data_IF_473797009790
#
_entry.id   IF_473797009790
#
_cell.length_a   1.000
_cell.length_b   1.000
_cell.length_c   1.000
_cell.angle_alpha   90.00
_cell.angle_beta   90.00
_cell.angle_gamma   90.00
#
_symmetry.space_group_name_H-M   'P 1'
#
loop_
_entity.id
_entity.type
_entity.pdbx_description
1 polymer ?
#
# COMPACT_ATOMS: atom_id res chain seq x y z
N UNK A 1 -28.39 -53.18 -9.66
CA UNK A 1 -29.06 -53.65 -8.58
C UNK A 1 -27.70 -53.05 -7.87
N UNK A 2 -27.31 -52.12 -6.63
CA UNK A 2 -25.88 -51.28 -6.67
C UNK A 2 -25.63 -52.50 -5.50
N UNK A 3 -24.26 -52.94 -5.01
CA UNK A 3 -23.65 -54.05 -4.45
C UNK A 3 -23.64 -53.21 -2.74
N UNK A 4 -24.16 -54.16 -1.63
CA UNK A 4 -23.64 -53.17 -0.24
C UNK A 4 -21.70 -53.39 -0.37
N UNK A 5 -21.54 -52.66 0.35
CA UNK A 5 -19.87 -52.78 0.76
C UNK A 5 -19.38 -52.10 -0.38
N UNK A 6 -19.79 -50.71 -0.71
CA UNK A 6 -19.09 -50.01 -1.90
C UNK A 6 -18.47 -49.48 -1.30
N UNK A 7 -18.28 -48.95 -0.18
CA UNK A 7 -17.60 -47.63 0.38
C UNK A 7 -16.23 -48.16 1.18
N UNK A 8 -15.15 -47.47 0.58
CA UNK A 8 -14.04 -48.20 1.66
C UNK A 8 -14.18 -47.24 3.45
N UNK A 9 -13.25 -47.66 4.05
CA UNK A 9 -13.46 -47.54 5.41
C UNK A 9 -12.90 -45.82 5.50
N UNK A 10 -11.90 -45.53 4.39
CA UNK A 10 -11.64 -44.30 4.70
C UNK A 10 -12.90 -43.02 4.09
N UNK A 11 -13.06 -43.41 2.79
CA UNK A 11 -14.51 -43.12 2.36
C UNK A 11 -15.71 -42.66 3.02
N UNK A 12 -16.00 -43.89 3.90
CA UNK A 12 -16.93 -43.47 5.35
C UNK A 12 -16.60 -42.81 6.20
N UNK A 13 -15.31 -42.74 6.23
CA UNK A 13 -15.07 -41.79 7.67
C UNK A 13 -15.29 -40.17 6.74
N UNK A 14 -14.68 -40.15 6.08
CA UNK A 14 -14.80 -38.89 5.17
C UNK A 14 -16.59 -38.38 4.72
N UNK A 15 -17.47 -39.28 4.26
CA UNK A 15 -18.71 -39.45 4.49
C UNK A 15 -18.94 -39.04 5.94
N UNK A 16 -18.50 -39.50 6.54
CA UNK A 16 -19.78 -39.22 7.99
C UNK A 16 -19.19 -38.09 9.19
N UNK A 17 -17.99 -37.21 8.48
CA UNK A 17 -17.58 -35.99 8.65
C UNK A 17 -18.05 -35.00 7.90
N UNK A 18 -18.47 -35.25 6.37
CA UNK A 18 -19.49 -34.19 5.73
C UNK A 18 -21.43 -34.29 6.89
N UNK A 19 -21.54 -35.67 6.83
CA UNK A 19 -22.80 -35.28 7.39
C UNK A 19 -22.80 -34.78 9.20
N UNK A 20 -22.11 -35.00 9.51
CA UNK A 20 -21.75 -34.18 11.23
C UNK A 20 -21.67 -33.27 10.83
N UNK A 21 -21.09 -32.39 9.66
CA UNK A 21 -20.74 -30.97 9.80
C UNK A 21 -21.95 -29.88 9.65
N UNK A 22 -22.47 -29.33 11.20
CA UNK A 22 -23.70 -28.64 10.96
C UNK A 22 -23.31 -27.16 10.60
N UNK A 23 -24.37 -26.72 9.12
CA UNK A 23 -24.38 -25.55 8.66
C UNK A 23 -25.73 -25.34 8.73
N UNK A 24 -26.71 -24.07 8.68
CA UNK A 24 -27.76 -23.50 9.00
C UNK A 24 -28.61 -24.07 8.46
N UNK A 25 -28.43 -24.06 7.13
CA UNK A 25 -29.50 -24.63 6.05
C UNK A 25 -29.48 -26.23 6.21
N UNK A 26 -28.19 -26.37 6.07
CA UNK A 26 -28.84 -28.30 6.80
C UNK A 26 -29.29 -28.53 7.57
N UNK A 27 -29.09 -27.83 8.70
CA UNK A 27 -29.98 -28.03 10.24
C UNK A 27 -31.32 -28.01 10.14
N UNK A 28 -31.84 -27.26 9.38
CA UNK A 28 -33.66 -27.35 9.38
C UNK A 28 -34.17 -28.27 8.54
N UNK A 29 -33.55 -28.39 7.38
CA UNK A 29 -33.71 -29.65 6.15
C UNK A 29 -33.73 -31.02 7.10
N UNK A 30 -33.04 -31.17 7.70
CA UNK A 30 -32.29 -32.19 8.81
C UNK A 30 -33.78 -32.67 9.73
N UNK A 31 -34.11 -31.57 10.55
CA UNK A 31 -34.83 -31.54 11.11
C UNK A 31 -36.58 -31.67 10.58
N UNK A 32 -36.57 -31.51 9.58
CA UNK A 32 -37.56 -31.59 8.50
C UNK A 32 -38.03 -33.26 8.50
N UNK A 33 -36.73 -33.82 7.76
CA UNK A 33 -36.69 -34.43 7.79
C UNK A 33 -36.81 -35.84 8.46
N UNK A 34 -36.53 -35.49 9.78
CA UNK A 34 -36.80 -36.42 11.10
C UNK A 34 -37.84 -36.35 11.48
N UNK A 35 -39.30 -35.51 11.31
CA UNK A 35 -40.30 -35.05 11.53
C UNK A 35 -40.97 -35.68 10.61
N UNK A 36 -41.09 -36.02 9.30
CA UNK A 36 -41.13 -36.58 7.92
C UNK A 36 -41.45 -38.11 8.31
N UNK A 37 -39.82 -38.31 8.65
CA UNK A 37 -39.91 -39.82 8.48
C UNK A 37 -41.13 -40.48 9.84
N UNK A 38 -40.86 -39.86 11.39
CA UNK A 38 -41.56 -40.05 12.36
C UNK A 38 -43.29 -40.12 11.86
N UNK A 39 -43.76 -39.34 11.22
CA UNK A 39 -45.19 -39.12 10.57
C UNK A 39 -45.18 -40.21 9.92
N UNK A 40 -44.35 -40.98 8.97
CA UNK A 40 -44.26 -42.37 7.95
C UNK A 40 -44.37 -43.51 8.93
N UNK A 41 -44.19 -43.05 10.06
CA UNK A 41 -44.20 -44.55 11.38
C UNK A 41 -42.82 -45.35 11.72
N UNK A 42 -41.93 -44.45 11.01
CA UNK A 42 -40.47 -44.70 11.74
C UNK A 42 -39.73 -44.37 13.19
N UNK A 43 -39.16 -45.38 13.89
CA UNK A 43 -38.95 -44.87 15.32
C UNK A 43 -38.17 -44.31 15.22
N UNK A 44 -37.48 -43.64 16.71
CA UNK A 44 -36.75 -42.55 17.20
C UNK A 44 -35.08 -43.18 16.51
N UNK A 45 -35.10 -44.52 17.60
CA UNK A 45 -34.04 -45.23 16.90
C UNK A 45 -33.58 -45.58 15.42
N UNK A 46 -34.88 -45.85 14.69
CA UNK A 46 -34.37 -46.35 13.26
C UNK A 46 -34.12 -44.61 12.03
N UNK A 47 -34.67 -43.54 12.67
CA UNK A 47 -34.23 -42.06 12.10
C UNK A 47 -32.77 -42.24 12.58
N UNK A 48 -32.43 -41.80 14.21
CA UNK A 48 -30.77 -41.42 14.47
C UNK A 48 -29.87 -42.32 13.83
N UNK A 49 -30.20 -43.75 12.75
CA UNK A 49 -29.43 -44.50 12.48
C UNK A 49 -29.82 -43.73 11.00
N UNK A 50 -30.44 -42.96 10.29
CA UNK A 50 -30.58 -43.22 9.01
C UNK A 50 -29.94 -41.47 8.98
N UNK A 51 -29.91 -40.39 9.57
CA UNK A 51 -29.93 -39.12 9.64
C UNK A 51 -28.59 -38.62 10.60
N UNK A 52 -27.96 -39.74 11.00
CA UNK A 52 -26.56 -40.06 11.75
C UNK A 52 -26.91 -38.80 13.18
N UNK A 53 -27.62 -39.05 13.81
CA UNK A 53 -28.35 -38.45 14.88
C UNK A 53 -28.39 -39.45 16.20
N UNK A 54 -28.02 -38.84 17.52
CA UNK A 54 -28.71 -39.11 18.67
C UNK A 54 -30.70 -39.48 18.80
N UNK A 55 -30.76 -40.98 18.99
CA UNK A 55 -32.01 -41.10 19.27
C UNK A 55 -33.34 -40.05 19.82
N UNK A 56 -32.46 -39.31 21.20
CA UNK A 56 -33.39 -38.17 22.02
C UNK A 56 -32.94 -36.68 21.39
N UNK A 57 -32.63 -36.74 20.62
CA UNK A 57 -32.22 -35.52 19.26
C UNK A 57 -33.70 -35.65 18.65
N UNK A 58 -34.15 -36.90 18.55
CA UNK A 58 -35.35 -36.83 17.19
C UNK A 58 -36.00 -36.62 18.62
N UNK A 59 -36.47 -37.26 19.29
CA UNK A 59 -37.44 -37.66 20.28
C UNK A 59 -37.63 -35.96 20.85
N UNK A 60 -36.89 -34.97 21.09
CA UNK A 60 -36.62 -33.56 21.59
C UNK A 60 -37.36 -33.07 20.37
N UNK A 61 -36.83 -33.18 18.96
CA UNK A 61 -37.79 -32.28 18.20
C UNK A 61 -38.86 -32.74 18.31
N UNK A 62 -39.45 -33.98 18.23
CA UNK A 62 -41.13 -34.37 18.35
C UNK A 62 -41.68 -33.99 19.15
N UNK A 63 -41.34 -33.34 20.46
CA UNK A 63 -41.89 -33.44 21.88
C UNK A 63 -41.83 -31.51 21.37
N UNK A 64 -41.09 -31.18 20.82
CA UNK A 64 -40.73 -29.61 20.57
C UNK A 64 -41.73 -29.41 19.48
N UNK A 65 -42.27 -30.28 18.65
CA UNK A 65 -43.39 -30.21 17.04
C UNK A 65 -44.65 -30.00 17.90
N UNK A 66 -44.78 -31.19 19.00
CA UNK A 66 -46.22 -30.93 19.71
C UNK A 66 -46.36 -29.88 20.45
N UNK A 67 -45.23 -29.30 21.12
CA UNK A 67 -45.96 -28.26 22.60
C UNK A 67 -45.73 -27.12 21.53
N UNK A 68 -45.46 -26.67 20.89
CA UNK A 68 -45.01 -25.49 19.71
C UNK A 68 -45.44 -25.50 18.88
N UNK A 69 -44.90 -25.44 17.50
CA UNK A 69 -45.11 -26.03 15.92
C UNK A 69 -43.47 -26.27 14.91
N UNK A 70 -43.67 -26.16 13.96
CA UNK A 70 -42.44 -26.48 12.91
C UNK A 70 -41.77 -25.22 13.00
N UNK A 71 -42.18 -24.01 13.26
CA UNK A 71 -40.65 -22.29 13.52
C UNK A 71 -40.49 -22.39 14.33
N UNK A 72 -40.87 -23.39 15.94
CA UNK A 72 -39.95 -23.20 16.70
C UNK A 72 -38.89 -24.85 16.92
N UNK A 73 -38.79 -25.70 16.07
CA UNK A 73 -38.34 -26.80 15.45
C UNK A 73 -36.75 -26.29 14.94
N UNK A 74 -37.53 -25.69 13.45
CA UNK A 74 -36.72 -24.74 12.13
C UNK A 74 -35.87 -23.77 13.11
N UNK A 75 -36.13 -23.15 13.79
CA UNK A 75 -34.91 -22.03 14.98
C UNK A 75 -33.97 -22.64 15.30
N UNK A 76 -32.64 -22.58 14.64
CA UNK A 76 -31.55 -22.27 15.70
C UNK A 76 -31.24 -21.67 16.69
N UNK A 77 -31.41 -21.45 17.37
CA UNK A 77 -31.31 -21.11 19.16
C UNK A 77 -29.37 -20.13 19.23
N UNK A 78 -28.94 -20.59 18.44
CA UNK A 78 -27.15 -19.91 18.76
C UNK A 78 -27.36 -18.92 19.10
N UNK A 79 -27.42 -18.20 20.03
CA UNK A 79 -26.85 -17.09 20.94
C UNK A 79 -24.92 -16.99 21.05
N UNK A 80 -24.36 -16.56 20.03
CA UNK A 80 -23.28 -16.31 20.06
C UNK A 80 -22.31 -16.13 20.97
N UNK A 81 -21.24 -16.71 21.65
CA UNK A 81 -20.76 -16.35 22.83
C UNK A 81 -20.69 -15.29 23.41
N UNK A 82 -20.92 -14.83 24.75
CA UNK A 82 -20.51 -13.54 24.93
C UNK A 82 -18.99 -13.08 25.22
N UNK A 83 -18.92 -11.73 25.31
CA UNK A 83 -17.58 -10.97 24.91
C UNK A 83 -16.67 -11.71 26.35
N UNK A 84 -15.75 -11.92 26.44
CA UNK A 84 -14.78 -12.25 28.36
C UNK A 84 -14.64 -10.97 28.55
N UNK A 85 -14.61 -9.31 27.40
CA UNK A 85 -14.73 -8.17 28.04
C UNK A 85 -15.86 -7.53 28.39
N UNK A 86 -16.02 -6.75 29.53
CA UNK A 86 -16.80 -5.55 29.88
C UNK A 86 -16.42 -4.62 29.14
N UNK A 87 -17.79 -3.87 28.35
CA UNK A 87 -17.72 -2.27 28.09
C UNK A 87 -16.29 -0.98 29.05
N UNK A 88 -16.36 -1.29 30.15
CA UNK A 88 -15.35 -0.80 30.82
C UNK A 88 -14.11 -1.10 30.27
N UNK A 89 -13.68 -2.95 29.91
CA UNK A 89 -12.40 -3.13 29.40
C UNK A 89 -12.16 -2.86 28.38
N UNK A 90 -12.90 -2.52 27.29
CA UNK A 90 -12.90 -2.60 26.20
C UNK A 90 -12.36 -1.41 25.90
N UNK A 91 -13.25 -0.34 26.67
CA UNK A 91 -12.78 1.27 26.42
C UNK A 91 -11.09 1.46 27.00
N UNK A 92 -11.18 1.15 28.09
CA UNK A 92 -9.21 1.40 28.72
C UNK A 92 -8.44 0.37 27.42
N UNK A 93 -8.77 -0.66 27.21
CA UNK A 93 -7.67 -1.48 25.93
C UNK A 93 -7.60 -0.32 24.86
N UNK A 94 -8.94 0.31 24.59
CA UNK A 94 -8.74 1.37 23.19
C UNK A 94 -7.88 2.13 23.49
N UNK A 95 -8.28 2.89 24.57
CA UNK A 95 -7.30 4.06 24.88
C UNK A 95 -5.76 3.70 25.17
N UNK A 96 -5.87 2.63 25.59
CA UNK A 96 -4.19 2.55 25.75
C UNK A 96 -3.39 2.08 24.30
N UNK A 97 -4.38 1.01 22.95
CA UNK A 97 -3.69 0.92 22.14
C UNK A 97 -4.27 2.38 21.18
N UNK A 98 -5.08 3.29 21.77
CA UNK A 98 -4.85 4.92 20.61
C UNK A 98 -3.58 5.48 21.30
N UNK A 99 -2.74 5.05 22.37
CA UNK A 99 -1.48 5.78 22.62
C UNK A 99 -0.44 5.06 22.21
N UNK A 100 0.01 4.01 21.80
CA UNK A 100 0.67 2.76 21.09
C UNK A 100 0.83 2.28 19.97
N UNK A 101 1.81 2.06 19.69
CA UNK A 101 1.88 1.03 18.33
C UNK A 101 2.40 -0.19 18.17
N UNK A 102 1.62 -1.38 18.63
CA UNK A 102 1.63 -2.61 19.10
C UNK A 102 2.21 -3.52 17.85
N UNK A 103 3.45 -3.72 18.08
CA UNK A 103 3.92 -4.48 16.74
C UNK A 103 3.18 -5.69 16.63
N UNK A 104 2.55 -6.71 17.77
CA UNK A 104 1.97 -8.01 17.93
C UNK A 104 1.21 -8.04 19.06
N UNK A 105 0.12 -8.95 18.83
CA UNK A 105 -0.51 -9.64 19.48
C UNK A 105 -0.23 -9.83 20.84
N UNK A 106 0.74 -10.35 21.15
CA UNK A 106 1.83 -10.93 22.11
C UNK A 106 1.78 -10.03 23.40
N UNK A 107 2.16 -8.77 22.85
CA UNK A 107 1.89 -7.21 23.89
C UNK A 107 0.71 -7.02 24.18
N UNK A 108 -0.41 -6.85 23.43
CA UNK A 108 -1.78 -6.79 23.85
C UNK A 108 -2.13 -7.66 24.67
N UNK A 109 -2.05 -9.24 24.49
CA UNK A 109 -1.96 -10.05 25.36
C UNK A 109 -1.55 -9.84 26.78
N UNK A 110 -0.77 -9.70 26.64
CA UNK A 110 -0.02 -9.42 27.74
C UNK A 110 -0.21 -8.69 28.62
N UNK A 111 -0.88 -7.38 28.26
CA UNK A 111 -1.30 -6.42 28.78
C UNK A 111 -2.73 -6.60 29.38
N UNK A 112 -3.29 -7.21 28.59
CA UNK A 112 -5.07 -7.37 28.78
C UNK A 112 -4.67 -8.49 30.41
N UNK A 113 -4.22 -9.57 30.36
CA UNK A 113 -3.64 -10.39 31.38
C UNK A 113 -3.08 -9.43 32.17
N UNK A 114 -2.29 -8.70 32.33
CA UNK A 114 -1.99 -8.25 33.54
C UNK A 114 -2.99 -6.98 34.28
N UNK A 115 -3.83 -6.56 33.34
CA UNK A 115 -4.22 -5.31 33.60
C UNK A 115 -6.14 -5.64 33.89
N UNK A 116 -6.02 -7.09 33.49
CA UNK A 116 -7.70 -7.26 33.48
C UNK A 116 -8.14 -8.76 33.71
N UNK A 117 -6.74 -9.80 33.92
CA UNK A 117 -6.44 -11.00 34.35
C UNK A 117 -7.71 -12.01 33.14
N UNK A 118 -7.38 -11.58 31.87
CA UNK A 118 -8.21 -11.55 31.25
C UNK A 118 -7.38 -12.37 29.75
N UNK A 119 -7.40 -13.99 29.54
CA UNK A 119 -6.36 -14.50 28.52
C UNK A 119 -7.25 -14.44 27.06
N UNK A 120 -6.88 -14.10 25.75
CA UNK A 120 -7.45 -14.48 24.68
C UNK A 120 -6.14 -15.47 23.96
N UNK A 121 -6.61 -16.11 23.19
CA UNK A 121 -5.60 -16.93 22.29
C UNK A 121 -5.48 -15.93 21.28
N UNK A 122 -4.69 -16.17 20.24
CA UNK A 122 -3.27 -15.32 18.96
C UNK A 122 -4.83 -14.72 18.29
N UNK A 123 -5.66 -15.82 17.78
CA UNK A 123 -7.00 -15.58 17.08
C UNK A 123 -8.59 -14.76 17.39
N UNK A 124 -8.47 -15.20 18.80
CA UNK A 124 -9.68 -14.21 19.44
C UNK A 124 -9.01 -12.95 19.85
N UNK A 125 -7.57 -12.73 20.24
CA UNK A 125 -7.41 -11.27 19.75
C UNK A 125 -7.52 -10.10 18.53
N UNK A 126 -7.03 -10.91 17.84
CA UNK A 126 -6.87 -9.94 16.65
C UNK A 126 -8.83 -10.26 16.07
N UNK A 127 -9.62 -11.22 16.70
CA UNK A 127 -11.06 -10.89 16.43
C UNK A 127 -11.82 -9.62 17.24
N UNK A 128 -11.18 -10.03 18.23
CA UNK A 128 -11.48 -9.00 19.33
C UNK A 128 -11.10 -6.93 18.72
N UNK A 129 -9.63 -6.97 18.06
CA UNK A 129 -9.20 -5.82 17.68
C UNK A 129 -9.95 -5.49 16.88
N UNK A 130 -10.16 -6.11 15.67
CA UNK A 130 -11.33 -5.96 14.84
C UNK A 130 -12.63 -5.46 15.07
N UNK A 131 -13.27 -5.95 16.00
CA UNK A 131 -14.60 -5.66 16.81
C UNK A 131 -14.46 -4.25 17.40
N UNK A 132 -13.44 -4.23 17.94
CA UNK A 132 -13.54 -2.26 18.53
C UNK A 132 -12.63 -1.73 17.75
N UNK A 133 -12.58 -1.75 16.46
CA UNK A 133 -12.32 -1.17 14.93
C UNK A 133 -10.61 -0.40 14.65
N UNK A 134 -9.83 -1.64 15.34
CA UNK A 134 -8.08 -1.40 14.80
C UNK A 134 -7.69 -2.54 13.77
N UNK A 135 -7.22 -1.91 13.55
CA UNK A 135 -6.28 -2.43 11.99
C UNK A 135 -5.13 -2.61 12.15
N UNK A 136 -4.55 -3.70 11.61
CA UNK A 136 -3.45 -3.58 11.22
C UNK A 136 -2.71 -3.03 10.32
N UNK A 137 -1.99 -2.22 9.97
CA UNK A 137 -1.08 -1.02 9.23
C UNK A 137 0.09 -1.02 9.50
N UNK A 138 0.70 -0.89 8.06
CA UNK A 138 2.12 -0.18 8.09
C UNK A 138 2.02 1.41 8.29
N UNK A 139 3.00 1.82 9.32
CA UNK A 139 2.94 3.12 9.37
C UNK A 139 3.55 3.67 8.28
N UNK A 140 3.04 4.94 7.61
CA UNK A 140 4.08 5.39 6.90
C UNK A 140 4.79 6.59 7.44
N UNK A 141 6.05 6.64 7.03
CA UNK A 141 7.04 7.41 6.68
C UNK A 141 6.68 8.79 6.27
N UNK A 142 6.58 9.79 7.46
CA UNK A 142 6.34 11.27 7.46
C UNK A 142 7.89 11.84 6.94
N UNK A 143 7.66 12.27 5.83
CA UNK A 143 8.85 13.16 5.62
C UNK A 143 8.66 14.93 6.67
N UNK A 144 9.97 15.26 7.04
CA UNK A 144 10.14 16.56 7.60
C UNK A 144 9.72 17.62 7.12
N UNK A 145 8.33 17.95 8.12
CA UNK A 145 7.61 18.82 7.59
C UNK A 145 7.59 20.00 6.31
N UNK A 146 7.47 19.68 5.40
CA UNK A 146 7.13 20.35 4.38
C UNK A 146 6.03 22.18 5.10
N UNK A 147 6.34 23.19 5.15
CA UNK A 147 5.41 24.46 5.48
C UNK A 147 4.51 24.66 4.70
N UNK A 148 3.54 24.58 5.03
CA UNK A 148 2.54 24.85 4.09
C UNK A 148 1.70 25.83 3.65
N UNK A 149 2.57 27.16 4.52
CA UNK A 149 2.45 28.55 4.05
C UNK A 149 3.61 28.52 3.07
N UNK A 150 4.63 28.35 2.89
CA UNK A 150 5.59 28.35 2.03
C UNK A 150 5.35 27.61 0.46
N UNK A 151 4.69 26.03 0.90
CA UNK A 151 4.19 25.62 -0.37
C UNK A 151 3.20 26.52 -0.66
N UNK A 152 2.30 26.65 -0.20
CA UNK A 152 0.85 27.78 -0.64
C UNK A 152 1.66 29.28 -1.54
N UNK A 153 2.56 29.53 -1.25
CA UNK A 153 3.04 30.82 -1.73
C UNK A 153 4.16 30.52 -3.10
N UNK A 154 4.59 29.37 -2.74
CA UNK A 154 5.30 28.63 -4.22
C UNK A 154 4.50 28.74 -5.24
N UNK A 155 3.56 27.49 -4.94
CA UNK A 155 2.00 27.61 -6.42
C UNK A 155 1.74 28.38 -6.11
N UNK A 156 1.55 29.73 -5.76
CA UNK A 156 0.51 30.84 -5.89
C UNK A 156 2.18 31.86 -7.20
N UNK A 157 3.09 31.41 -6.60
CA UNK A 157 4.18 32.31 -6.90
C UNK A 157 4.23 31.55 -8.96
N UNK A 158 4.55 30.44 -8.68
CA UNK A 158 4.91 29.46 -9.80
C UNK A 158 3.46 29.56 -10.68
N UNK A 159 2.16 29.47 -10.50
CA UNK A 159 0.80 30.03 -11.38
C UNK A 159 0.96 31.59 -11.87
N UNK A 160 1.86 32.56 -10.78
CA UNK A 160 2.18 33.70 -11.79
C UNK A 160 2.96 33.87 -12.69
N UNK A 161 3.88 33.37 -12.16
CA UNK A 161 4.87 32.55 -13.34
C UNK A 161 4.69 32.35 -14.59
N UNK A 162 3.76 31.06 -14.75
CA UNK A 162 3.37 30.81 -16.25
C UNK A 162 2.21 31.41 -16.82
N UNK A 163 1.14 32.29 -15.98
CA UNK A 163 0.31 32.79 -16.71
C UNK A 163 0.91 34.43 -16.92
N UNK A 164 2.32 34.60 -16.59
CA UNK A 164 2.69 36.35 -17.60
C UNK A 164 4.48 35.60 -17.90
N UNK A 165 4.64 34.22 -18.29
CA UNK A 165 5.32 33.76 -18.91
C UNK A 165 5.91 34.44 -20.21
N UNK A 166 6.63 35.24 -21.02
CA UNK A 166 6.63 35.48 -22.50
C UNK A 166 7.56 34.84 -23.12
N UNK A 167 7.16 34.52 -24.15
CA UNK A 167 7.41 33.60 -25.23
C UNK A 167 8.67 33.44 -25.77
N UNK A 168 9.65 34.68 -25.59
CA UNK A 168 10.98 34.29 -25.54
C UNK A 168 11.46 33.76 -23.82
N UNK A 169 10.86 33.09 -22.81
CA UNK A 169 11.17 32.34 -21.68
C UNK A 169 10.93 31.15 -21.67
N UNK A 170 11.52 30.43 -20.70
CA UNK A 170 11.13 29.03 -20.56
C UNK A 170 11.56 28.54 -19.23
N UNK A 171 10.67 27.48 -18.73
CA UNK A 171 10.61 27.04 -16.95
C UNK A 171 11.43 25.55 -17.28
N UNK A 172 12.07 25.22 -16.39
CA UNK A 172 12.92 24.16 -16.67
C UNK A 172 12.60 23.45 -15.11
N UNK A 173 12.52 22.51 -14.79
CA UNK A 173 12.79 21.65 -13.31
C UNK A 173 13.48 20.86 -13.42
N UNK A 174 14.61 20.99 -12.22
CA UNK A 174 15.89 19.93 -12.49
C UNK A 174 15.53 19.42 -11.15
N UNK A 175 16.75 18.43 -10.89
CA UNK A 175 16.68 17.16 -9.87
C UNK A 175 17.82 16.18 -10.41
N UNK A 176 18.62 15.52 -9.07
CA UNK A 176 19.37 14.83 -9.49
C UNK A 176 18.72 13.25 -8.47
N UNK A 177 18.75 12.75 -9.74
CA UNK A 177 18.24 11.24 -8.92
C UNK A 177 19.44 9.82 -9.06
N UNK A 178 19.43 8.91 -8.01
CA UNK A 178 20.05 7.99 -7.58
C UNK A 178 19.57 6.86 -8.33
N UNK A 179 19.42 6.35 -9.74
CA UNK A 179 18.75 5.09 -10.05
C UNK A 179 19.57 3.78 -9.31
N UNK A 180 19.17 3.37 -8.01
CA UNK A 180 19.98 2.18 -7.28
C UNK A 180 19.65 0.92 -7.93
N UNK A 181 20.87 0.12 -7.93
CA UNK A 181 20.86 -1.34 -9.23
C UNK A 181 20.07 -2.00 -7.97
N UNK A 182 19.43 -1.50 -7.00
CA UNK A 182 18.48 -3.08 -6.39
C UNK A 182 17.19 -3.23 -7.04
N UNK A 183 16.84 -3.77 -7.06
CA UNK A 183 15.79 -4.41 -7.58
C UNK A 183 14.11 -3.78 -6.98
N UNK A 184 13.30 -3.28 -7.32
CA UNK A 184 11.81 -2.25 -6.86
C UNK A 184 10.84 -3.81 -6.94
N UNK A 185 10.60 -4.29 -6.17
CA UNK A 185 9.63 -5.32 -6.34
C UNK A 185 8.15 -4.27 -6.14
N UNK A 186 7.48 -4.76 -7.48
CA UNK A 186 6.03 -4.22 -7.45
C UNK A 186 5.09 -5.13 -7.27
N UNK A 187 3.56 -4.95 -7.52
CA UNK A 187 2.73 -5.61 -7.46
C UNK A 187 2.29 -6.09 -8.85
N UNK A 188 2.18 -7.38 -8.93
CA UNK A 188 1.85 -8.22 -10.27
C UNK A 188 1.04 -9.69 -10.38
N UNK A 189 0.27 -9.90 -11.21
CA UNK A 189 -0.49 -10.75 -11.16
C UNK A 189 0.42 -11.57 -11.42
N UNK A 190 0.51 -13.09 -10.41
CA UNK A 190 0.76 -14.50 -10.89
C UNK A 190 -0.66 -15.45 -10.21
N UNK A 191 0.08 -16.87 -10.95
CA UNK A 191 -1.01 -17.81 -10.76
C UNK A 191 -0.81 -18.40 -9.08
N UNK A 192 -2.61 -18.37 -8.51
CA UNK A 192 -2.44 -18.84 -7.49
C UNK A 192 -1.57 -20.10 -6.86
N UNK A 193 -0.75 -20.15 -5.70
CA UNK A 193 0.46 -20.83 -5.79
C UNK A 193 2.08 -20.69 -6.12
N UNK A 194 1.84 -19.89 -6.84
CA UNK A 194 3.27 -18.98 -7.49
C UNK A 194 4.03 -17.99 -6.90
N UNK A 195 5.10 -18.56 -6.49
CA UNK A 195 6.19 -17.50 -5.25
C UNK A 195 6.92 -16.91 -6.32
N UNK A 196 6.67 -15.97 -7.18
CA UNK A 196 7.77 -14.59 -7.62
C UNK A 196 8.89 -14.40 -6.65
N UNK A 197 9.95 -14.16 -7.09
CA UNK A 197 11.12 -13.58 -6.55
C UNK A 197 11.88 -12.85 -7.50
N UNK A 198 12.01 -12.02 -6.88
CA UNK A 198 13.24 -11.48 -8.10
C UNK A 198 14.53 -11.25 -7.20
N UNK A 199 15.91 -11.43 -7.48
CA UNK A 199 17.42 -11.46 -7.60
C UNK A 199 18.05 -9.66 -7.29
N UNK A 200 18.69 -9.29 -5.93
CA UNK A 200 18.56 -8.16 -5.95
C UNK A 200 20.55 -7.95 -6.22
N UNK A 201 20.50 -6.79 -6.76
CA UNK A 201 22.47 -6.86 -6.70
C UNK A 201 22.56 -5.52 -5.99
N UNK A 202 23.85 -4.68 -6.07
CA UNK A 202 24.19 -3.66 -5.27
C UNK A 202 24.88 -3.06 -6.50
N UNK A 203 24.88 -1.26 -6.64
CA UNK A 203 25.38 -0.46 -7.66
C UNK A 203 25.11 0.85 -7.87
N UNK A 204 25.30 1.55 -8.41
CA UNK A 204 24.08 2.89 -8.99
C UNK A 204 24.41 3.49 -10.07
N UNK A 205 23.48 4.68 -10.88
CA UNK A 205 23.65 5.28 -12.07
C UNK A 205 23.24 6.78 -11.36
N UNK A 206 23.66 7.70 -11.76
CA UNK A 206 23.95 9.11 -11.10
C UNK A 206 23.21 9.76 -12.27
N UNK A 207 22.07 10.45 -12.38
CA UNK A 207 21.91 11.47 -13.39
C UNK A 207 21.41 12.45 -12.99
N UNK A 208 21.49 13.90 -13.14
CA UNK A 208 20.97 15.08 -13.23
C UNK A 208 20.70 15.62 -14.33
N UNK A 209 19.27 15.43 -13.93
CA UNK A 209 18.25 16.25 -15.37
C UNK A 209 17.64 17.25 -15.14
N UNK A 210 17.14 17.96 -16.28
CA UNK A 210 16.31 18.67 -16.41
C UNK A 210 14.79 18.54 -16.93
N UNK A 211 13.89 18.96 -16.92
CA UNK A 211 12.58 18.66 -17.68
C UNK A 211 11.86 19.96 -18.05
N UNK A 212 11.36 20.37 -19.40
CA UNK A 212 10.56 21.30 -19.56
C UNK A 212 8.97 20.87 -19.94
N UNK A 213 8.24 20.89 -18.87
CA UNK A 213 6.45 20.42 -19.37
C UNK A 213 5.86 21.33 -20.56
N UNK A 214 6.24 22.26 -20.94
CA UNK A 214 6.07 22.83 -22.28
C UNK A 214 6.47 22.10 -23.38
N UNK A 215 7.63 21.57 -23.53
CA UNK A 215 8.07 21.22 -25.12
C UNK A 215 8.72 19.87 -24.33
N UNK A 216 8.72 18.95 -23.28
CA UNK A 216 9.13 17.79 -22.52
C UNK A 216 10.12 17.40 -22.94
N UNK A 217 10.94 18.41 -23.22
CA UNK A 217 12.79 18.60 -23.50
C UNK A 217 13.22 17.75 -22.07
N UNK A 218 13.90 17.24 -22.10
CA UNK A 218 14.45 16.20 -20.60
C UNK A 218 16.42 16.56 -20.72
N UNK A 219 16.68 17.65 -20.79
CA UNK A 219 18.35 17.95 -20.63
C UNK A 219 18.87 17.00 -19.43
N UNK A 220 20.00 16.30 -19.61
CA UNK A 220 20.52 15.48 -18.10
C UNK A 220 22.15 15.13 -18.83
N UNK A 221 22.71 14.94 -17.50
CA UNK A 221 24.18 14.36 -17.64
C UNK A 221 24.50 13.39 -16.53
N UNK A 222 25.05 12.45 -17.09
CA UNK A 222 26.22 11.18 -16.10
C UNK A 222 26.62 11.34 -15.55
N UNK A 223 27.14 12.08 -14.22
CA UNK A 223 28.05 12.54 -13.53
C UNK A 223 28.18 11.02 -12.50
N UNK A 224 29.99 10.96 -12.38
CA UNK A 224 29.84 9.97 -11.70
C UNK A 224 29.82 10.16 -10.49
N UNK A 225 29.43 11.61 -9.32
CA UNK A 225 29.40 12.52 -8.65
C UNK A 225 28.25 13.41 -9.03
N UNK A 226 27.34 13.70 -8.10
CA UNK A 226 26.56 14.94 -8.65
C UNK A 226 26.87 15.50 -7.52
N UNK A 227 27.69 16.99 -7.76
CA UNK A 227 27.95 18.20 -7.52
C UNK A 227 28.11 19.28 -8.06
N UNK A 228 28.62 20.44 -8.05
CA UNK A 228 28.50 21.66 -8.50
C UNK A 228 28.90 21.80 -9.93
N UNK A 229 30.03 20.37 -10.07
CA UNK A 229 30.07 20.42 -11.74
C UNK A 229 29.37 19.61 -12.84
N UNK A 230 28.66 19.02 -12.03
CA UNK A 230 27.23 18.26 -12.80
C UNK A 230 26.23 19.22 -13.06
N UNK A 231 26.03 19.72 -11.93
CA UNK A 231 25.42 21.27 -11.65
C UNK A 231 25.28 21.96 -13.09
N UNK A 232 26.67 22.72 -13.05
CA UNK A 232 26.86 23.97 -14.72
C UNK A 232 26.77 22.86 -15.57
N UNK A 233 27.36 21.58 -15.76
CA UNK A 233 27.28 20.74 -17.27
C UNK A 233 25.58 20.84 -17.62
N UNK A 234 24.72 20.70 -16.73
CA UNK A 234 23.60 20.28 -16.54
C UNK A 234 22.81 21.85 -17.11
N UNK A 235 23.34 23.08 -16.52
CA UNK A 235 22.80 24.43 -16.82
C UNK A 235 23.39 24.94 -18.11
N UNK A 236 24.45 24.24 -18.48
CA UNK A 236 25.10 24.53 -19.83
C UNK A 236 24.17 24.20 -21.34
N UNK A 237 23.91 22.51 -20.63
CA UNK A 237 22.96 21.68 -21.42
C UNK A 237 21.64 22.30 -21.82
N UNK A 238 21.21 23.36 -20.33
CA UNK A 238 19.68 23.59 -20.79
C UNK A 238 19.57 24.82 -21.38
N UNK A 239 20.61 25.89 -21.22
CA UNK A 239 20.77 27.10 -22.35
C UNK A 239 20.69 26.45 -23.64
N UNK A 240 21.72 25.46 -24.22
CA UNK A 240 22.36 25.02 -25.49
C UNK A 240 20.80 24.70 -26.08
N UNK A 241 19.82 23.69 -25.27
CA UNK A 241 18.41 23.34 -25.17
C UNK A 241 17.33 24.41 -25.95
N UNK A 242 17.71 25.45 -25.19
CA UNK A 242 16.58 26.91 -25.38
C UNK A 242 17.43 27.71 -25.79
N UNK A 243 17.94 27.77 -27.23
CA UNK A 243 18.64 28.79 -28.12
C UNK A 243 17.93 30.61 -28.05
N UNK A 244 16.55 30.02 -28.29
CA UNK A 244 15.66 31.12 -28.74
C UNK A 244 15.36 32.02 -27.12
N UNK A 245 15.39 31.37 -26.60
CA UNK A 245 14.99 32.02 -24.95
C UNK A 245 15.95 33.60 -24.36
N UNK A 246 15.09 34.33 -24.17
CA UNK A 246 15.99 35.12 -23.44
C UNK A 246 16.40 34.94 -22.29
N UNK A 247 15.30 34.45 -21.09
CA UNK A 247 15.53 33.35 -20.05
C UNK A 247 15.10 32.35 -19.75
N UNK A 248 15.73 31.85 -19.03
CA UNK A 248 15.39 30.45 -18.54
C UNK A 248 15.15 30.15 -16.94
N UNK A 249 14.17 29.92 -16.80
CA UNK A 249 13.91 29.60 -15.26
C UNK A 249 14.14 28.44 -14.86
N UNK A 250 15.12 28.12 -14.20
CA UNK A 250 15.65 26.50 -13.67
C UNK A 250 15.02 26.77 -11.90
N UNK A 251 14.16 25.52 -11.87
CA UNK A 251 13.54 25.39 -10.27
C UNK A 251 14.20 24.22 -10.23
N UNK A 252 15.01 24.01 -8.99
CA UNK A 252 15.35 22.76 -8.47
C UNK A 252 15.58 22.97 -7.05
N UNK A 253 15.61 21.86 -6.51
CA UNK A 253 15.97 21.56 -4.84
C UNK A 253 16.97 22.68 -4.55
N UNK A 254 17.01 22.63 -2.81
CA UNK A 254 17.68 23.20 -2.40
C UNK A 254 19.42 22.68 -1.79
N UNK A 255 19.53 21.70 -2.42
CA UNK A 255 21.30 20.88 -2.30
C UNK A 255 22.24 21.85 -2.36
N UNK A 256 23.24 21.51 -1.32
CA UNK A 256 24.47 22.67 -0.73
C UNK A 256 25.36 22.80 -2.17
N UNK A 257 25.43 21.80 -3.05
CA UNK A 257 25.83 22.27 -4.36
C UNK A 257 25.42 23.17 -5.63
N UNK A 258 24.32 23.56 -5.38
CA UNK A 258 23.40 24.65 -6.03
C UNK A 258 24.02 26.21 -5.83
N UNK A 259 24.98 26.28 -4.36
CA UNK A 259 25.47 27.44 -3.86
C UNK A 259 26.87 27.52 -4.12
N UNK A 260 27.32 26.22 -4.52
CA UNK A 260 29.14 25.99 -4.52
C UNK A 260 29.36 27.16 -5.44
N UNK A 261 30.23 27.45 -5.45
CA UNK A 261 31.69 27.94 -6.33
C UNK A 261 31.34 27.88 -7.69
N UNK A 262 31.57 26.83 -8.23
CA UNK A 262 31.17 26.43 -9.39
C UNK A 262 29.84 27.29 -10.16
N UNK A 263 28.27 26.77 -9.12
CA UNK A 263 27.33 27.69 -10.02
C UNK A 263 27.33 28.98 -9.82
N UNK A 264 27.94 29.79 -8.86
CA UNK A 264 27.66 31.20 -8.84
C UNK A 264 28.89 31.56 -9.93
N UNK A 265 30.10 30.97 -10.39
CA UNK A 265 30.74 31.41 -11.43
C UNK A 265 30.39 31.13 -12.78
N UNK A 266 28.84 30.35 -13.08
CA UNK A 266 27.92 30.06 -14.36
C UNK A 266 27.50 31.43 -14.15
N UNK A 267 27.02 31.58 -13.27
CA UNK A 267 25.87 32.47 -13.06
C UNK A 267 26.03 34.06 -13.10
N UNK A 268 27.79 34.20 -13.06
CA UNK A 268 28.26 35.76 -13.07
C UNK A 268 28.90 35.81 -14.74
N UNK A 269 28.37 34.93 -15.38
CA UNK A 269 29.13 35.34 -16.87
C UNK A 269 28.27 36.15 -17.56
N UNK A 270 28.64 37.00 -18.05
CA UNK A 270 27.45 38.19 -18.94
C UNK A 270 26.71 38.11 -19.76
N UNK A 271 26.69 36.45 -20.16
CA UNK A 271 25.44 35.95 -21.31
C UNK A 271 25.03 34.85 -20.42
N UNK A 272 25.10 35.14 -19.26
CA UNK A 272 24.37 33.77 -18.95
C UNK A 272 22.44 34.21 -18.45
N UNK A 273 22.17 33.11 -19.45
CA UNK A 273 19.87 33.47 -19.60
C UNK A 273 19.88 32.70 -18.33
N UNK A 274 20.41 31.52 -17.36
CA UNK A 274 19.99 30.86 -16.57
C UNK A 274 19.03 32.11 -15.41
N UNK A 275 18.13 31.90 -14.52
CA UNK A 275 17.78 32.52 -13.56
C UNK A 275 17.10 31.11 -12.69
N UNK A 276 18.00 31.35 -11.57
CA UNK A 276 17.55 30.22 -10.85
C UNK A 276 16.21 30.41 -9.33
N UNK A 277 15.51 29.07 -9.15
CA UNK A 277 14.44 29.38 -8.27
C UNK A 277 14.35 28.14 -7.08
N UNK A 278 14.60 28.47 -6.36
CA UNK A 278 14.47 27.39 -5.32
C UNK A 278 13.20 27.16 -4.53
N UNK A 279 13.23 25.91 -5.17
CA UNK A 279 11.84 24.94 -4.15
C UNK A 279 11.81 25.11 -2.68
N UNK A 280 10.40 25.47 -1.97
CA UNK A 280 10.43 24.95 -0.32
C UNK A 280 11.56 23.99 -0.32
N UNK A 281 11.51 23.74 1.21
CA UNK A 281 12.58 22.69 1.55
C UNK A 281 11.60 21.46 1.89
N UNK A 282 12.23 20.46 1.20
CA UNK A 282 11.53 18.82 1.66
C UNK A 282 10.22 19.18 0.71
N UNK A 283 10.02 19.69 -0.52
CA UNK A 283 8.82 19.70 -1.32
C UNK A 283 9.09 18.95 -2.20
N UNK A 284 9.43 17.76 -2.42
CA UNK A 284 9.51 17.30 -3.74
C UNK A 284 8.69 16.95 -4.97
N UNK A 285 7.45 16.56 -4.25
CA UNK A 285 5.78 17.06 -4.78
C UNK A 285 5.71 18.19 -5.31
N UNK A 286 6.48 19.41 -5.86
CA UNK A 286 5.84 20.78 -6.04
C UNK A 286 7.44 20.82 -7.50
N UNK A 287 8.13 19.53 -7.48
CA UNK A 287 9.33 19.17 -8.43
C UNK A 287 8.70 18.23 -9.62
N UNK A 288 8.21 18.44 -10.68
CA UNK A 288 7.33 17.92 -11.70
C UNK A 288 8.44 16.69 -12.23
N UNK A 289 9.82 16.85 -12.25
CA UNK A 289 10.59 16.06 -13.02
C UNK A 289 11.00 14.73 -11.85
N UNK A 290 10.83 14.75 -10.59
CA UNK A 290 10.33 13.48 -9.71
C UNK A 290 9.51 12.43 -10.28
N UNK A 291 7.90 12.80 -10.69
CA UNK A 291 7.13 12.30 -11.69
C UNK A 291 7.71 11.71 -12.80
N UNK A 292 8.26 11.95 -13.12
CA UNK A 292 9.39 11.55 -14.58
C UNK A 292 10.54 10.95 -14.38
N UNK A 293 10.72 10.91 -12.67
CA UNK A 293 11.85 9.50 -12.19
C UNK A 293 10.78 8.49 -11.86
N UNK A 294 9.56 8.94 -11.03
CA UNK A 294 8.79 7.78 -11.01
C UNK A 294 8.50 6.67 -12.46
N UNK A 295 7.84 7.45 -13.78
CA UNK A 295 7.78 6.91 -14.49
C UNK A 295 9.19 6.20 -14.87
N UNK A 296 10.33 6.56 -14.93
CA UNK A 296 11.42 6.03 -15.21
C UNK A 296 11.69 4.71 -14.60
N UNK A 297 11.24 4.63 -13.07
CA UNK A 297 11.70 3.49 -12.24
C UNK A 297 10.62 2.61 -12.64
N UNK A 298 9.25 2.74 -12.91
CA UNK A 298 8.60 1.94 -13.69
C UNK A 298 8.47 1.35 -14.86
N UNK A 299 9.01 2.12 -15.96
CA UNK A 299 9.43 1.60 -17.35
C UNK A 299 10.25 1.03 -16.79
N UNK A 300 11.70 0.67 -15.82
CA UNK A 300 13.03 0.54 -16.08
C UNK A 300 13.32 -0.83 -14.64
N UNK A 301 12.88 -0.50 -13.65
CA UNK A 301 13.14 -0.78 -12.79
C UNK A 301 12.57 -1.86 -11.89
N UNK A 302 11.02 -1.49 -12.14
CA UNK A 302 10.27 -2.26 -11.60
C UNK A 302 10.14 -3.89 -11.96
N UNK A 303 10.10 -4.93 -10.73
CA UNK A 303 10.29 -6.27 -11.28
C UNK A 303 10.98 -6.60 -11.82
N UNK A 304 12.12 -5.89 -12.34
CA UNK A 304 13.24 -6.33 -13.48
C UNK A 304 14.53 -6.48 -12.38
N UNK A 305 15.26 -7.65 -12.89
CA UNK A 305 16.86 -7.92 -12.89
C UNK A 305 17.28 -7.85 -13.95
N UNK A 306 18.71 -7.31 -13.57
CA UNK A 306 19.80 -6.44 -14.58
C UNK A 306 20.61 -7.58 -13.92
N UNK A 307 21.91 -8.37 -14.86
CA UNK A 307 23.17 -9.23 -14.32
C UNK A 307 24.28 -8.03 -14.72
N UNK A 308 24.51 -7.19 -15.24
CA UNK A 308 25.19 -6.02 -14.76
C UNK A 308 24.82 -4.61 -14.96
N UNK A 309 25.84 -4.25 -13.82
CA UNK A 309 25.37 -2.52 -14.28
C UNK A 309 25.53 -1.69 -15.09
N UNK A 310 26.05 -1.99 -15.91
CA UNK A 310 26.40 -2.09 -17.55
C UNK A 310 24.36 -2.55 -18.60
N UNK A 311 24.10 -2.96 -18.21
CA UNK A 311 22.99 -3.93 -18.28
C UNK A 311 21.69 -3.24 -17.81
N UNK A 312 22.11 -2.75 -16.45
CA UNK A 312 21.12 -1.63 -15.76
C UNK A 312 20.71 0.10 -16.14
N UNK A 313 22.32 0.17 -16.22
CA UNK A 313 22.30 1.60 -16.99
C UNK A 313 22.05 1.69 -18.34
N UNK A 314 22.58 1.29 -18.98
CA UNK A 314 21.68 1.14 -20.52
C UNK A 314 20.25 1.41 -21.30
N UNK A 315 19.29 0.74 -20.14
CA UNK A 315 17.60 0.97 -20.20
C UNK A 315 17.47 2.18 -19.39
N UNK A 316 17.92 2.69 -18.50
CA UNK A 316 17.90 4.20 -17.94
C UNK A 316 18.25 5.55 -18.79
N UNK A 317 19.49 5.31 -19.66
CA UNK A 317 20.17 5.80 -20.17
C UNK A 317 19.04 5.79 -21.78
N UNK A 318 18.71 4.96 -22.40
CA UNK A 318 17.55 4.83 -23.59
C UNK A 318 16.11 5.25 -22.61
N UNK A 319 16.06 5.39 -21.95
CA UNK A 319 14.59 5.88 -21.55
C UNK A 319 14.73 7.32 -21.24
N UNK A 320 16.11 8.14 -20.80
CA UNK A 320 16.07 9.95 -21.16
C UNK A 320 16.55 9.81 -22.85
N UNK A 321 17.11 8.85 -23.56
CA UNK A 321 17.66 9.85 -24.88
C UNK A 321 16.38 9.30 -25.91
N UNK A 322 15.84 8.20 -25.91
CA UNK A 322 15.02 7.82 -27.06
C UNK A 322 13.49 7.90 -26.03
N UNK A 323 13.45 6.82 -25.12
CA UNK A 323 11.99 6.70 -24.44
C UNK A 323 11.06 8.09 -24.48
N UNK A 324 11.63 9.26 -23.62
CA UNK A 324 10.86 10.70 -23.44
C UNK A 324 10.95 11.32 -24.26
N UNK A 325 11.73 11.30 -25.08
CA UNK A 325 11.66 12.28 -26.44
C UNK A 325 10.54 11.63 -27.58
N UNK A 326 10.15 10.42 -27.68
CA UNK A 326 9.13 9.24 -28.63
C UNK A 326 7.79 9.66 -27.66
N UNK A 327 7.90 9.19 -26.90
CA UNK A 327 6.63 8.63 -26.10
C UNK A 327 6.28 9.87 -25.35
N UNK A 328 6.37 11.03 -24.94
CA UNK A 328 6.24 11.28 -23.90
C UNK A 328 4.41 12.00 -23.89
N UNK A 329 4.22 11.63 -24.62
CA UNK A 329 2.56 12.00 -25.00
C UNK A 329 1.55 10.91 -23.89
N UNK A 330 2.96 9.27 -23.63
CA UNK A 330 2.08 8.43 -22.69
C UNK A 330 2.38 8.91 -21.55
N UNK A 331 2.81 9.64 -20.98
CA UNK A 331 3.01 10.33 -19.89
C UNK A 331 3.07 11.57 -19.37
N UNK A 332 2.03 12.13 -20.16
CA UNK A 332 1.76 13.75 -20.02
C UNK A 332 1.08 13.91 -18.86
N UNK A 333 0.13 12.80 -18.35
CA UNK A 333 -0.89 13.00 -17.52
C UNK A 333 -0.33 12.58 -16.28
N UNK A 334 0.77 12.22 -16.26
CA UNK A 334 1.50 11.58 -15.07
C UNK A 334 2.41 12.98 -14.30
N UNK A 335 3.06 13.41 -15.71
CA UNK A 335 4.40 14.05 -15.59
C UNK A 335 3.24 15.88 -15.58
N UNK A 336 2.93 15.96 -14.12
CA UNK A 336 2.20 17.79 -14.36
C UNK A 336 3.23 18.86 -13.15
N UNK A 337 2.44 19.84 -13.60
CA UNK A 337 2.62 20.85 -12.13
C UNK A 337 1.53 21.01 -11.78
N UNK A 338 0.59 19.85 -11.75
CA UNK A 338 -0.87 20.02 -10.50
C UNK A 338 -0.01 19.47 -9.18
N UNK A 339 -0.19 20.52 -8.73
CA UNK A 339 0.76 20.50 -7.55
C UNK A 339 -0.38 20.58 -6.68
N UNK A 340 -0.32 19.96 -4.84
CA UNK A 340 -1.06 20.18 -4.31
C UNK A 340 -0.42 20.53 -2.45
N UNK A 341 -0.77 21.40 -1.67
CA UNK A 341 -0.53 21.38 -0.64
C UNK A 341 -0.72 19.92 0.32
N UNK A 342 0.75 19.44 0.86
CA UNK A 342 0.39 18.37 1.54
C UNK A 342 0.70 18.97 3.18
N UNK A 343 -0.28 18.28 3.80
CA UNK A 343 0.20 18.65 5.04
C UNK A 343 -0.80 17.37 6.47
N UNK A 344 0.77 17.67 7.36
CA UNK A 344 0.29 16.23 8.32
C UNK A 344 -1.00 16.75 9.65
N UNK A 345 -1.74 17.58 9.42
CA UNK A 345 -3.03 17.88 10.25
C UNK A 345 -3.39 16.83 10.91
N UNK A 346 -3.74 15.72 9.94
CA UNK A 346 -4.74 14.57 10.20
C UNK A 346 -3.36 13.43 10.19
N UNK A 347 -2.86 13.41 11.04
CA UNK A 347 -1.39 12.21 11.08
C UNK A 347 -0.76 11.98 12.43
N UNK A 348 -1.97 11.16 12.96
CA UNK A 348 -0.98 10.31 14.48
C UNK A 348 0.17 10.04 14.35
N UNK A 349 1.37 11.30 14.69
CA UNK A 349 2.59 10.82 15.07
C UNK A 349 3.31 9.49 15.98
N UNK A 350 3.54 8.33 15.67
CA UNK A 350 3.77 7.50 16.48
C UNK A 350 5.31 8.18 17.40
N UNK A 351 4.58 8.50 18.62
CA UNK A 351 5.47 8.60 19.63
C UNK A 351 6.29 7.38 20.15
N UNK A 352 7.76 7.53 20.83
CA UNK A 352 8.21 6.49 21.09
C UNK A 352 7.50 6.93 22.88
N UNK A 353 7.04 5.47 22.96
CA UNK A 353 6.57 4.98 24.20
C UNK A 353 7.12 3.92 25.05
N UNK A 354 7.39 4.20 26.61
CA UNK A 354 8.28 3.74 27.23
C UNK A 354 7.68 1.93 26.92
N UNK A 355 8.66 0.87 26.60
CA UNK A 355 8.59 -0.63 26.44
C UNK A 355 8.66 -1.15 27.99
N UNK A 356 7.62 -0.49 28.61
CA UNK A 356 7.79 -1.74 29.89
C UNK A 356 7.19 -3.16 30.19
N UNK A 357 8.25 -4.16 30.15
CA UNK A 357 8.23 -5.24 30.04
C UNK A 357 7.30 -5.71 30.35
#
# INVERSE_FOLDING_TARGET
MIRPNFLTTADRLELLSCVKRQREDYGVARRANALSLLNDGMSCAQIAKVLFLDDDTVRSWHKQYLAEDWEAVAYDGWKGGQSRMTIAHEADLSEWLEERFCRSTAQIRAYMGAKFNIHYSHSGCIKLLARLGFEYRKPKALPRVADVEKQAAFIAFHTNLLNNLPADEAVDFSDAVHPEYQSKPSHGWARKGSNPAIQTTSGRVNIHGALNLETFDAPFVEPTTVDGVSSVQLLAKIEARNPDKRIIHVIWDNAPYHKGPNVRAFLSRKNCRIHLIQLPPYCPHLNPIERLWAVMHSHVTHNRHYPTQKHFANPILNFMREVVPKKWRNFRDQVTDNFRIISHRNVRVVLYGPVTV
#
